data_IF_656788663494
#
_entry.id   IF_656788663494
#
_cell.length_a   1.000
_cell.length_b   1.000
_cell.length_c   1.000
_cell.angle_alpha   90.00
_cell.angle_beta   90.00
_cell.angle_gamma   90.00
#
_symmetry.space_group_name_H-M   'P 1'
#
loop_
_entity.id
_entity.type
_entity.pdbx_description
1 polymer ?
#
# COMPACT_ATOMS: atom_id res chain seq x y z
N UNK A 1 32.69 -19.54 14.22
CA UNK A 1 31.57 -20.26 15.33
C UNK A 1 30.19 -19.35 14.51
N UNK A 2 29.21 -19.89 13.83
CA UNK A 2 28.30 -19.06 13.59
C UNK A 2 27.29 -19.11 15.01
N UNK A 3 27.14 -18.91 15.80
CA UNK A 3 26.13 -19.11 16.74
C UNK A 3 24.46 -19.46 15.97
N UNK A 4 24.21 -20.71 16.80
CA UNK A 4 22.83 -21.31 15.99
C UNK A 4 21.46 -20.34 16.66
N UNK A 5 20.53 -19.84 16.04
CA UNK A 5 19.40 -19.61 16.19
C UNK A 5 18.63 -18.72 16.55
N UNK A 6 20.02 -17.24 15.96
CA UNK A 6 18.55 -16.17 16.33
C UNK A 6 17.85 -15.83 15.53
N UNK A 7 16.49 -15.63 16.78
CA UNK A 7 15.43 -14.90 16.27
C UNK A 7 15.55 -13.03 15.69
N UNK A 8 15.65 -13.21 14.68
CA UNK A 8 16.13 -11.63 13.73
C UNK A 8 15.35 -11.16 12.53
N UNK A 9 15.51 -10.55 12.22
CA UNK A 9 15.15 -9.26 10.90
C UNK A 9 16.06 -10.00 9.95
N UNK A 10 16.23 -10.63 8.93
CA UNK A 10 16.85 -10.30 7.58
C UNK A 10 16.33 -9.67 6.40
N UNK A 11 16.98 -8.84 5.70
CA UNK A 11 16.05 -8.39 4.59
C UNK A 11 15.97 -9.27 3.52
N UNK A 12 14.51 -8.97 3.25
CA UNK A 12 13.80 -10.26 2.06
C UNK A 12 14.00 -9.38 0.69
N UNK A 13 13.73 -8.71 0.50
CA UNK A 13 13.19 -7.58 -0.61
C UNK A 13 13.41 -6.15 -0.26
N UNK A 14 14.10 -5.24 -1.10
CA UNK A 14 13.93 -3.79 -1.67
C UNK A 14 13.73 -3.28 -2.82
N UNK A 15 12.56 -2.61 -3.10
CA UNK A 15 12.64 -1.66 -3.98
C UNK A 15 12.57 -0.39 -4.04
N UNK A 16 12.82 0.23 -5.07
CA UNK A 16 12.22 1.60 -5.47
C UNK A 16 11.24 2.32 -5.76
N UNK A 17 10.34 3.25 -4.98
CA UNK A 17 9.24 3.81 -5.72
C UNK A 17 9.23 4.42 -6.28
N UNK A 18 8.10 5.19 -7.28
CA UNK A 18 7.93 6.11 -8.26
C UNK A 18 8.29 7.40 -7.57
N UNK A 19 8.32 7.65 -6.38
CA UNK A 19 8.27 9.08 -5.48
C UNK A 19 7.95 8.68 -3.89
N UNK A 20 8.27 9.39 -2.76
CA UNK A 20 8.26 9.12 -1.83
C UNK A 20 6.96 8.40 -0.72
N UNK A 21 7.47 6.82 -0.28
CA UNK A 21 6.26 6.39 0.55
C UNK A 21 6.00 7.28 1.98
N UNK A 22 4.22 7.23 1.95
CA UNK A 22 4.07 7.77 2.74
C UNK A 22 2.96 6.49 3.71
N UNK A 23 2.54 5.85 3.16
CA UNK A 23 1.50 5.20 4.06
C UNK A 23 1.36 3.95 3.25
N UNK A 24 1.50 2.72 4.04
CA UNK A 24 1.34 1.02 3.86
C UNK A 24 0.67 0.56 4.36
N UNK A 25 -0.15 -0.93 4.14
CA UNK A 25 -1.01 -1.51 4.38
C UNK A 25 -1.05 -2.54 3.88
N UNK A 26 -1.25 -3.90 4.30
CA UNK A 26 -0.88 -5.19 4.03
C UNK A 26 -2.74 -5.83 4.04
N UNK A 27 -3.03 -6.28 2.54
CA UNK A 27 -4.36 -7.05 2.68
C UNK A 27 -4.55 -8.16 3.78
N UNK A 28 -5.41 -8.70 3.40
CA UNK A 28 -6.10 -10.09 4.36
C UNK A 28 -5.33 -11.67 3.82
N UNK A 29 -5.01 -10.94 2.63
CA UNK A 29 -4.55 -12.31 2.06
C UNK A 29 -3.12 -12.43 2.34
N UNK A 30 -1.77 -11.55 3.15
CA UNK A 30 -1.16 -11.99 3.51
C UNK A 30 0.22 -11.53 2.86
N UNK A 31 -0.23 -11.49 1.62
CA UNK A 31 0.90 -11.67 0.46
C UNK A 31 0.86 -9.86 -0.20
N UNK A 32 -0.26 -8.94 0.06
CA UNK A 32 -0.56 -8.17 -0.88
C UNK A 32 -0.19 -6.66 0.34
N UNK A 33 1.14 -6.05 -0.45
CA UNK A 33 1.44 -5.01 0.24
C UNK A 33 0.72 -3.80 -0.31
N UNK A 34 -0.10 -2.63 0.08
CA UNK A 34 -0.45 -1.27 -0.51
C UNK A 34 -0.05 -0.31 -0.15
N UNK A 35 0.94 0.72 -0.95
CA UNK A 35 1.73 1.37 -0.70
C UNK A 35 1.29 2.75 -1.87
N UNK A 36 1.04 4.07 -0.78
CA UNK A 36 0.73 5.26 -1.80
C UNK A 36 1.89 6.02 -1.29
N UNK A 37 2.43 6.79 -2.14
CA UNK A 37 3.22 7.29 -2.24
C UNK A 37 3.05 9.17 -2.53
N UNK A 38 3.72 10.20 -1.69
CA UNK A 38 3.59 11.45 -2.50
C UNK A 38 3.49 11.95 -3.33
N UNK A 39 2.72 12.91 -4.33
CA UNK A 39 2.73 13.49 -5.30
C UNK A 39 2.26 12.08 -6.25
N UNK A 40 1.98 11.47 -6.23
CA UNK A 40 1.63 10.31 -7.11
C UNK A 40 -0.06 9.76 -6.83
N UNK A 41 -1.28 9.86 -7.92
CA UNK A 41 -2.05 9.41 -7.89
C UNK A 41 -3.07 8.13 -7.71
N UNK A 42 -1.87 6.61 -7.61
CA UNK A 42 -2.13 5.71 -7.61
C UNK A 42 -1.86 5.02 -6.16
N UNK A 43 -2.54 4.04 -5.95
CA UNK A 43 -2.10 3.07 -4.79
C UNK A 43 -1.78 2.25 -5.72
N UNK A 44 -0.22 1.75 -4.94
CA UNK A 44 0.47 0.53 -5.37
C UNK A 44 0.36 -0.92 -4.93
N UNK A 45 -0.01 -1.58 -5.18
CA UNK A 45 -0.08 -2.90 -4.63
C UNK A 45 0.65 -3.87 -5.52
N UNK A 46 1.69 -4.23 -4.29
CA UNK A 46 2.76 -5.04 -4.51
C UNK A 46 2.23 -6.19 -3.97
N UNK A 47 2.84 -7.45 -4.91
CA UNK A 47 2.79 -8.96 -4.30
C UNK A 47 4.53 -8.98 -3.50
N UNK A 48 4.43 -9.59 -2.54
CA UNK A 48 5.64 -9.23 -1.75
C UNK A 48 6.23 -11.09 -1.90
N UNK A 49 5.89 -12.16 -2.71
CA UNK A 49 6.21 -12.84 -3.07
C UNK A 49 7.12 -13.28 -4.04
N UNK A 50 6.60 -12.37 -5.33
CA UNK A 50 7.23 -12.27 -6.66
C UNK A 50 7.68 -10.56 -6.91
N UNK A 51 6.92 -9.60 -6.36
CA UNK A 51 7.49 -8.62 -6.19
C UNK A 51 6.86 -7.70 -7.64
N UNK A 52 5.76 -8.06 -8.04
CA UNK A 52 4.75 -7.60 -8.76
C UNK A 52 4.08 -6.48 -8.66
N UNK A 53 3.77 -5.59 -9.33
CA UNK A 53 3.12 -4.78 -9.15
C UNK A 53 1.87 -4.09 -9.69
N UNK A 54 0.15 -4.02 -9.01
CA UNK A 54 -0.01 -3.00 -9.83
C UNK A 54 -0.54 -1.83 -9.27
N UNK A 55 -0.86 -1.04 -10.72
CA UNK A 55 -1.42 0.39 -10.04
C UNK A 55 -3.05 0.67 -10.07
N UNK A 56 -3.23 1.05 -9.44
CA UNK A 56 -5.43 1.44 -8.96
C UNK A 56 -5.30 2.86 -8.66
N UNK A 57 -5.84 3.72 -9.51
CA UNK A 57 -5.96 5.45 -9.34
C UNK A 57 -6.80 5.38 -8.40
N UNK A 58 -6.48 6.12 -7.33
CA UNK A 58 -7.36 6.94 -6.32
C UNK A 58 -8.24 7.73 -7.11
N UNK A 59 -8.08 8.66 -8.12
CA UNK A 59 -8.96 9.35 -8.95
C UNK A 59 -10.44 8.86 -8.92
N UNK A 60 -11.47 9.25 -8.82
CA UNK A 60 -13.08 8.81 -9.07
C UNK A 60 -12.84 8.94 -10.60
N UNK A 61 -12.39 9.81 -11.54
CA UNK A 61 -12.60 10.08 -12.82
C UNK A 61 -11.43 9.10 -13.70
N UNK A 62 -10.67 8.84 -13.05
CA UNK A 62 -8.93 7.94 -13.44
C UNK A 62 -8.24 9.09 -14.48
N UNK A 63 -8.06 9.99 -13.84
CA UNK A 63 -7.11 10.92 -14.62
C UNK A 63 -6.47 11.10 -13.61
N UNK A 64 -5.31 11.57 -13.83
CA UNK A 64 -3.45 11.90 -13.60
C UNK A 64 -3.95 12.79 -12.74
N UNK A 65 -4.11 13.83 -12.35
CA UNK A 65 -4.40 14.64 -11.40
C UNK A 65 -3.95 14.06 -9.88
N UNK A 66 -2.99 14.54 -9.24
CA UNK A 66 -2.91 14.92 -8.38
C UNK A 66 -3.63 15.53 -6.87
N UNK A 67 -4.86 14.71 -6.66
CA UNK A 67 -5.97 15.45 -6.05
C UNK A 67 -5.56 15.26 -4.33
N UNK A 68 -4.48 14.48 -3.50
CA UNK A 68 -4.04 14.31 -2.27
C UNK A 68 -2.97 13.61 -2.38
N UNK A 69 -2.33 13.52 -0.81
CA UNK A 69 -1.37 12.50 -0.49
C UNK A 69 -2.15 11.53 0.88
N UNK A 70 -2.37 10.15 0.62
CA UNK A 70 -2.74 9.56 1.99
C UNK A 70 -1.36 9.08 2.91
N UNK A 71 -2.08 9.82 3.87
CA UNK A 71 -0.48 9.88 5.12
C UNK A 71 -0.56 8.74 6.08
N UNK A 72 -1.73 8.13 6.04
CA UNK A 72 -2.31 6.81 6.82
C UNK A 72 -3.47 5.67 6.29
N UNK A 73 -3.08 4.57 6.12
CA UNK A 73 -4.51 3.44 5.73
C UNK A 73 -4.39 2.66 6.52
N UNK A 74 -5.57 2.01 6.82
CA UNK A 74 -5.78 0.89 7.21
C UNK A 74 -7.01 -0.12 6.62
N UNK A 75 -7.13 -1.75 6.86
CA UNK A 75 -7.55 -2.32 5.98
C UNK A 75 -8.98 -2.34 7.35
N UNK A 76 -9.89 -2.99 6.50
CA UNK A 76 -11.00 -3.29 7.69
C UNK A 76 -10.66 -4.40 7.99
N UNK A 77 -11.30 -5.03 9.28
CA UNK A 77 -11.24 -6.09 10.08
C UNK A 77 -11.60 -7.56 8.48
N UNK A 78 -12.86 -7.11 7.93
CA UNK A 78 -13.41 -8.03 7.24
C UNK A 78 -12.69 -7.70 5.78
N UNK A 79 -11.53 -7.36 5.44
CA UNK A 79 -11.18 -7.12 4.46
C UNK A 79 -11.52 -6.42 3.30
N UNK A 80 -12.50 -5.58 3.83
CA UNK A 80 -13.55 -5.50 2.29
C UNK A 80 -13.27 -3.68 2.32
N UNK A 81 -12.59 -3.48 3.11
CA UNK A 81 -12.48 -1.92 2.93
C UNK A 81 -11.01 -1.28 3.12
N UNK A 82 -10.86 -0.35 2.44
CA UNK A 82 -9.84 0.20 2.54
C UNK A 82 -9.87 2.32 3.15
N UNK A 83 -9.34 1.87 4.34
CA UNK A 83 -9.59 3.68 5.07
C UNK A 83 -8.66 4.22 4.81
N UNK A 84 -8.47 6.00 4.47
CA UNK A 84 -7.44 6.39 4.29
C UNK A 84 -7.62 8.04 4.45
N UNK A 85 -6.53 8.11 5.24
CA UNK A 85 -6.37 9.51 5.99
C UNK A 85 -5.56 10.06 5.27
N UNK A 86 -5.69 12.06 4.56
CA UNK A 86 -5.17 12.07 3.57
C UNK A 86 -4.45 13.95 4.09
N UNK A 87 -3.70 14.24 3.32
CA UNK A 87 -3.11 15.75 3.41
C UNK A 87 -4.24 16.93 3.30
N UNK A 88 -5.37 16.31 3.48
CA UNK A 88 -6.93 17.07 3.30
C UNK A 88 -7.71 17.15 4.15
N UNK A 89 -8.41 17.13 4.74
CA UNK A 89 -9.64 17.57 5.29
C UNK A 89 -10.43 16.68 5.18
N UNK A 90 -10.24 15.42 4.61
CA UNK A 90 -11.07 14.25 4.53
C UNK A 90 -10.14 13.19 4.53
N UNK A 91 -11.31 12.07 5.30
CA UNK A 91 -11.08 10.78 5.34
C UNK A 91 -11.91 10.15 4.01
N UNK A 92 -11.27 9.22 3.60
CA UNK A 92 -12.19 8.06 2.19
C UNK A 92 -11.50 6.79 1.95
N UNK A 93 -12.92 6.27 2.35
CA UNK A 93 -12.90 4.96 2.51
C UNK A 93 -13.17 4.08 0.94
N UNK A 94 -12.16 3.61 0.82
CA UNK A 94 -11.98 2.92 -0.44
C UNK A 94 -12.75 1.27 -0.30
N UNK A 95 -13.62 0.61 -1.30
CA UNK A 95 -13.78 -0.63 -1.45
C UNK A 95 -13.09 -1.67 -2.18
N UNK A 96 -12.49 -2.53 -1.50
CA UNK A 96 -11.04 -3.50 -1.67
C UNK A 96 -11.86 -4.76 -2.48
N UNK A 97 -11.75 -4.15 -4.43
CA UNK A 97 -11.98 -5.65 -5.16
C UNK A 97 -10.95 -6.14 -5.51
N UNK A 98 -9.95 -6.08 -4.94
CA UNK A 98 -9.04 -7.71 -5.32
C UNK A 98 -10.08 -8.89 -5.40
N UNK A 99 -9.66 -9.66 -6.39
CA UNK A 99 -10.14 -11.20 -6.76
C UNK A 99 -8.69 -11.44 -6.87
N UNK A 100 -8.39 -12.53 -6.26
CA UNK A 100 -7.36 -13.52 -7.07
C UNK A 100 -7.90 -14.39 -8.34
#
# INVERSE_FOLDING_TARGET
TREEGGEGFVLARQREMVTLPEAICFLDDGVTLVVSCRDDNYFHYLDTGDGTEMKVNMNALGDDHVSFTVLDMVLSPNGKMLLASTDRSRLILFVVTWIR
#
